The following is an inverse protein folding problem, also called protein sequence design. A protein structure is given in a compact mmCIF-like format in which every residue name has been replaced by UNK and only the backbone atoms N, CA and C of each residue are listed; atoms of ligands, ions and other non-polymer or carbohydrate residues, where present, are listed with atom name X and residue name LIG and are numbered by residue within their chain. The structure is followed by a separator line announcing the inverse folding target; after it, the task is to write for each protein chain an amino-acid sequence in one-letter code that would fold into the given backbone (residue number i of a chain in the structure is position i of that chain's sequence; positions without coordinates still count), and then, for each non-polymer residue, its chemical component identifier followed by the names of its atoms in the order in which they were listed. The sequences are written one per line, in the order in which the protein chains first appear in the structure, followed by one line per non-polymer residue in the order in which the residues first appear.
data_IF_356056350034
#
_entry.id   IF_356056350034
#
_cell.length_a   1.000
_cell.length_b   1.000
_cell.length_c   1.000
_cell.angle_alpha   90.00
_cell.angle_beta   90.00
_cell.angle_gamma   90.00
#
_symmetry.space_group_name_H-M   'P 1'
#
loop_
_entity.id
_entity.type
_entity.pdbx_description
1 polymer ?
#
# COMPACT_ATOMS: atom_id res chain seq x y z
N UNK A 1 -0.94 11.09 2.49
CA UNK A 1 -1.15 10.38 0.77
C UNK A 1 -2.79 10.70 0.92
N UNK A 2 -3.19 11.11 -0.08
CA UNK A 2 -4.70 11.51 -0.44
C UNK A 2 -5.12 10.13 -1.12
N UNK A 3 -6.43 9.59 0.21
CA UNK A 3 -7.56 8.27 -0.07
C UNK A 3 -6.73 7.21 0.84
N UNK A 4 -5.61 7.47 1.75
CA UNK A 4 -5.20 6.44 2.51
C UNK A 4 -5.85 7.00 4.16
N UNK A 5 -7.15 6.00 4.57
CA UNK A 5 -7.52 6.50 5.53
C UNK A 5 -6.43 5.80 7.08
N UNK A 6 -6.86 6.60 8.13
CA UNK A 6 -6.23 6.76 9.71
C UNK A 6 -6.07 5.09 10.22
N UNK A 7 -7.29 4.16 9.89
CA UNK A 7 -6.99 2.37 9.65
C UNK A 7 -5.75 1.72 9.22
N UNK A 8 -5.75 2.26 7.42
CA UNK A 8 -4.98 1.84 6.73
C UNK A 8 -3.84 1.88 7.77
N UNK A 9 -3.14 3.33 7.96
CA UNK A 9 -2.01 3.99 8.24
C UNK A 9 -2.12 2.99 9.83
N UNK A 10 -2.76 2.65 10.13
CA UNK A 10 -2.37 1.80 11.75
C UNK A 10 -2.07 0.47 11.40
N UNK A 11 -2.69 0.19 10.01
CA UNK A 11 -2.04 -1.08 10.04
C UNK A 11 -0.95 -1.48 9.07
N UNK A 12 -0.39 -0.43 8.27
CA UNK A 12 0.86 -0.29 7.64
C UNK A 12 1.85 -0.22 8.71
N UNK A 13 1.63 0.30 10.15
CA UNK A 13 2.18 0.53 11.31
C UNK A 13 2.64 -0.65 12.14
N UNK A 14 1.46 -1.07 12.46
CA UNK A 14 1.73 -2.85 12.37
C UNK A 14 2.51 -4.00 11.75
N UNK A 15 2.71 -3.48 10.56
CA UNK A 15 3.34 -4.13 9.34
C UNK A 15 4.37 -3.88 9.31
N UNK A 16 5.07 -2.90 10.23
CA UNK A 16 6.33 -1.86 10.28
C UNK A 16 7.05 -1.33 9.36
N UNK A 17 5.59 -1.10 8.86
CA UNK A 17 5.35 0.33 7.66
C UNK A 17 5.59 1.68 8.38
N UNK A 18 6.22 2.58 8.72
CA UNK A 18 5.81 3.77 9.32
C UNK A 18 6.32 4.75 8.57
N UNK A 19 7.33 5.11 7.25
CA UNK A 19 7.28 5.92 6.50
C UNK A 19 7.05 5.53 5.13
N UNK A 20 6.71 5.93 3.87
CA UNK A 20 6.53 5.98 2.95
C UNK A 20 7.35 5.13 2.01
N UNK A 21 8.76 5.64 2.44
CA UNK A 21 10.17 5.67 2.13
C UNK A 21 10.64 4.13 2.64
N UNK A 22 10.16 3.31 3.52
CA UNK A 22 10.05 1.76 4.41
C UNK A 22 9.64 1.01 2.69
N UNK A 23 9.04 1.80 2.09
CA UNK A 23 8.16 1.20 1.10
C UNK A 23 8.86 0.26 -0.18
N UNK A 24 9.88 1.23 0.15
CA UNK A 24 10.88 1.14 -1.21
C UNK A 24 11.33 -0.43 -1.13
N UNK A 25 11.86 -0.87 -0.34
CA UNK A 25 11.86 -2.32 -0.13
C UNK A 25 11.44 -3.84 0.12
N UNK A 26 9.88 -3.42 0.14
CA UNK A 26 8.85 -3.61 1.07
C UNK A 26 7.70 -4.54 -0.56
N UNK A 27 7.67 -5.58 -0.32
CA UNK A 27 6.42 -6.10 -1.83
C UNK A 27 5.19 -5.41 -1.28
N UNK A 28 3.76 -5.13 -2.21
CA UNK A 28 2.83 -4.61 -1.54
C UNK A 28 2.09 -5.99 -1.50
N UNK A 29 2.21 -6.80 -2.01
CA UNK A 29 1.46 -8.31 -2.28
C UNK A 29 1.88 -9.40 -1.12
N UNK A 30 3.18 -8.71 -0.29
CA UNK A 30 3.67 -9.31 0.89
C UNK A 30 2.91 -9.00 2.23
N UNK A 31 3.09 -7.52 2.19
CA UNK A 31 2.24 -6.74 3.05
C UNK A 31 0.77 -7.07 3.51
N UNK A 32 0.03 -6.97 2.07
CA UNK A 32 -1.56 -8.15 2.11
C UNK A 32 -1.42 -8.78 2.81
N UNK A 33 -0.88 -10.07 2.32
CA UNK A 33 -0.36 -11.14 3.26
C UNK A 33 -0.49 -11.53 4.78
N UNK A 34 0.37 -10.39 4.85
CA UNK A 34 0.54 -10.60 6.00
C UNK A 34 0.05 -9.93 7.25
N UNK A 35 -0.66 -8.84 6.32
CA UNK A 35 -1.93 -8.18 6.50
C UNK A 35 -2.87 -9.50 7.20
N UNK A 36 -3.48 -9.74 6.53
CA UNK A 36 -4.39 -11.20 6.32
C UNK A 36 -4.13 -12.48 7.42
N UNK A 37 -2.59 -12.60 7.27
CA UNK A 37 -2.06 -13.79 8.18
C UNK A 37 -2.65 -12.87 9.67
N UNK A 38 -2.06 -11.68 9.93
CA UNK A 38 -2.40 -10.93 11.24
C UNK A 38 -3.84 -10.81 11.76
N UNK A 39 -4.01 -10.84 10.82
CA UNK A 39 -5.93 -10.62 11.25
C UNK A 39 -6.81 -11.74 11.16
N UNK A 40 -6.08 -12.67 11.03
CA UNK A 40 -6.78 -14.00 10.34
C UNK A 40 -7.84 -13.95 9.82
N UNK A 41 -7.98 -13.47 8.82
CA UNK A 41 -9.09 -13.02 7.87
C UNK A 41 -8.89 -12.17 6.55
N UNK A 42 -9.28 -12.40 5.64
CA UNK A 42 -8.86 -12.03 4.18
C UNK A 42 -9.52 -10.74 4.12
N UNK A 43 -8.13 -10.21 3.88
CA UNK A 43 -8.92 -8.02 4.11
C UNK A 43 -9.65 -8.04 2.46
N UNK A 44 -9.77 -6.42 2.70
CA UNK A 44 -10.45 -6.11 1.18
C UNK A 44 -8.97 -5.94 0.42
N UNK A 45 -9.31 -6.33 -0.96
CA UNK A 45 -8.03 -6.24 -2.04
C UNK A 45 -7.76 -5.02 -2.26
N UNK A 46 -8.61 -3.46 -1.82
CA UNK A 46 -8.40 -2.10 -2.09
C UNK A 46 -7.24 -1.97 -1.24
N UNK A 47 -6.84 -2.67 -0.19
CA UNK A 47 -5.53 -2.24 0.54
C UNK A 47 -4.28 -2.88 -0.58
N UNK A 48 -4.46 -3.58 -0.69
CA UNK A 48 -3.60 -4.35 -2.03
C UNK A 48 -3.17 -2.93 -2.93
N UNK A 49 -3.96 -2.13 -3.58
CA UNK A 49 -3.87 -0.98 -4.48
C UNK A 49 -3.57 -0.04 -3.76
N UNK A 50 -3.82 0.32 -2.76
CA UNK A 50 -3.42 1.28 -1.48
C UNK A 50 -2.26 0.85 -1.19
N UNK A 51 -1.27 -0.03 -0.95
CA UNK A 51 0.21 -0.57 -0.63
C UNK A 51 0.73 -0.34 -1.91
N UNK A 52 0.24 -0.51 -3.06
CA UNK A 52 0.68 -0.37 -4.55
C UNK A 52 1.19 1.32 -4.93
N UNK A 53 0.04 1.53 -4.69
CA UNK A 53 0.04 3.05 -4.82
C UNK A 53 1.05 3.98 -3.20
N UNK A 54 1.09 3.37 -2.50
CA UNK A 54 2.22 4.00 -1.65
C UNK A 54 3.70 3.90 -1.80
N UNK A 55 3.91 2.41 -2.43
CA UNK A 55 5.24 1.87 -3.53
C UNK A 55 6.05 2.49 -4.04
N UNK A 56 4.83 2.77 -5.25
CA UNK A 56 4.60 4.07 -5.99
C UNK A 56 5.73 5.28 -5.96
N UNK A 57 4.77 5.46 -4.94
CA UNK A 57 4.98 7.08 -4.23
C UNK A 57 6.66 7.11 -3.46
N UNK A 58 6.63 5.95 -3.07
CA UNK A 58 7.87 5.44 -2.41
C UNK A 58 9.17 5.75 -3.69
N UNK A 59 9.07 4.81 -4.07
CA UNK A 59 10.05 4.53 -5.15
C UNK A 59 10.85 6.11 -6.07
N UNK A 60 9.10 6.65 -6.32
CA UNK A 60 9.38 8.19 -7.39
C UNK A 60 9.62 9.79 -6.57
N UNK A 61 10.51 10.66 -6.88
CA UNK A 61 10.59 11.36 -6.63
C UNK A 61 9.36 12.47 -7.29
N UNK A 62 9.30 12.16 -8.86
CA UNK A 62 8.21 13.00 -9.45
C UNK A 62 7.26 11.54 -9.82
N UNK A 63 5.94 12.06 -9.59
CA UNK A 63 4.73 11.55 -9.44
C UNK A 63 3.76 11.86 -10.47
N UNK A 64 2.92 10.56 -11.30
CA UNK A 64 1.92 11.12 -11.68
C UNK A 64 0.64 11.11 -10.86
N UNK A 65 0.09 12.24 -10.79
CA UNK A 65 -1.49 12.17 -10.32
C UNK A 65 -2.31 11.28 -10.19
N UNK A 66 -2.33 10.50 -11.26
CA UNK A 66 -3.37 9.39 -11.90
C UNK A 66 -3.03 8.58 -11.01
N UNK A 67 -1.84 8.55 -10.77
CA UNK A 67 -1.47 6.85 -9.96
C UNK A 67 -1.25 7.25 -8.35
N UNK A 68 -1.14 8.46 -8.17
CA UNK A 68 -1.58 8.63 -6.71
C UNK A 68 -2.80 7.95 -5.75
N UNK A 69 -3.73 7.83 -6.92
CA UNK A 69 -5.34 7.60 -6.79
C UNK A 69 -5.30 5.83 -6.68
N UNK A 70 -5.68 5.39 -5.10
CA UNK A 70 -5.51 3.98 -5.41
C UNK A 70 -6.24 2.46 -6.08
N UNK A 71 -7.41 3.75 -6.33
CA UNK A 71 -8.51 2.70 -7.16
C UNK A 71 -7.60 2.60 -8.63
N UNK A 72 -6.40 3.16 -9.08
CA UNK A 72 -6.02 2.96 -10.70
C UNK A 72 -4.77 2.06 -10.60
N UNK A 73 -4.81 1.45 -9.85
CA UNK A 73 -4.09 0.34 -9.14
C UNK A 73 -5.06 -1.14 -9.17
N UNK A 74 -6.35 -1.26 -9.34
CA UNK A 74 -7.31 -2.09 -9.62
C UNK A 74 -6.65 -2.79 -10.98
N UNK A 75 -6.28 -3.89 -11.10
CA UNK A 75 -5.65 -4.70 -12.03
C UNK A 75 -4.32 -4.56 -12.09
N UNK A 76 -3.48 -3.62 -11.90
CA UNK A 76 -2.30 -3.26 -12.47
C UNK A 76 -1.48 -4.09 -11.55
N UNK A 77 -0.35 -4.36 -12.00
CA UNK A 77 1.20 -5.10 -11.04
C UNK A 77 1.55 -4.00 -10.20
N UNK A 78 2.16 -4.24 -9.09
CA UNK A 78 3.16 -3.56 -8.63
C UNK A 78 4.19 -2.95 -9.48
N UNK A 79 4.67 -1.54 -9.42
CA UNK A 79 5.94 -0.95 -9.96
C UNK A 79 7.05 -1.51 -9.38
#
# INVERSE_FOLDING_TARGET
MPGIGPSLARDLRDLGVRRVGDMAGKSPEELYQRLCRMRKRLQDPCLLYAFRCAKYYALRKSHDSKLLLWWNWKGRPSP
#
